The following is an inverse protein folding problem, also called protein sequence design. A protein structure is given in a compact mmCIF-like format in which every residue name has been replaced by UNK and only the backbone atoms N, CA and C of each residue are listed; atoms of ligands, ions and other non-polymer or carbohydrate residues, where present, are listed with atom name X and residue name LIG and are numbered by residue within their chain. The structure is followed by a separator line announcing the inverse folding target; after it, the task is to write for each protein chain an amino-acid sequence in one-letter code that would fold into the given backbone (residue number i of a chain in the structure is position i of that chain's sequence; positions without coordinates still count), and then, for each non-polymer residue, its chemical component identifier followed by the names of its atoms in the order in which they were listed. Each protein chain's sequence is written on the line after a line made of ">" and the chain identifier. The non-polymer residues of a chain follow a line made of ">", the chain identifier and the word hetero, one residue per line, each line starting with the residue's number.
data_IF_215883960689
#
_entry.id   IF_215883960689
#
_cell.length_a   1.000
_cell.length_b   1.000
_cell.length_c   1.000
_cell.angle_alpha   90.00
_cell.angle_beta   90.00
_cell.angle_gamma   90.00
#
_symmetry.space_group_name_H-M   'P 1'
#
loop_
_entity.id
_entity.type
_entity.pdbx_description
1 polymer ?
#
# COMPACT_ATOMS: atom_id res chain seq x y z
N UNK A 1 18.74 5.30 -26.12
CA UNK A 1 17.54 5.05 -24.84
C UNK A 1 16.67 6.16 -24.71
N UNK A 2 15.20 5.44 -24.75
CA UNK A 2 14.10 6.47 -24.12
C UNK A 2 14.91 6.78 -22.81
N UNK A 3 14.66 8.01 -22.36
CA UNK A 3 14.81 8.84 -21.50
C UNK A 3 13.44 8.82 -20.60
N UNK A 4 12.78 7.90 -20.03
CA UNK A 4 11.89 7.83 -19.45
C UNK A 4 12.28 8.12 -18.16
N UNK A 5 11.33 8.33 -17.40
CA UNK A 5 12.08 8.62 -15.58
C UNK A 5 10.50 7.98 -15.08
N UNK A 6 10.99 6.74 -13.80
CA UNK A 6 10.12 6.58 -12.99
C UNK A 6 10.29 7.03 -11.93
N UNK A 7 9.15 8.03 -11.17
CA UNK A 7 9.24 9.15 -10.14
C UNK A 7 8.81 8.08 -8.92
N UNK A 8 8.01 7.01 -9.03
CA UNK A 8 7.72 6.10 -8.05
C UNK A 8 6.74 5.69 -8.09
N UNK A 9 5.71 5.20 -6.79
CA UNK A 9 4.30 4.37 -6.77
C UNK A 9 3.49 5.35 -6.21
N UNK A 10 2.28 5.79 -7.21
CA UNK A 10 1.83 6.74 -7.14
C UNK A 10 0.49 6.49 -5.95
N UNK A 11 -0.19 4.99 -6.62
CA UNK A 11 -0.98 4.52 -5.65
C UNK A 11 -0.87 3.08 -5.32
N UNK A 12 -1.37 2.04 -4.07
CA UNK A 12 -2.16 0.97 -4.69
C UNK A 12 -3.67 0.64 -4.61
N UNK A 13 -4.04 -0.17 -5.46
CA UNK A 13 -5.49 -0.31 -5.17
C UNK A 13 -5.96 -1.11 -3.87
N UNK A 14 -7.17 -0.76 -2.88
CA UNK A 14 -7.72 -1.47 -2.08
C UNK A 14 -8.98 -1.90 -1.82
N UNK A 15 -9.26 -2.62 -2.07
CA UNK A 15 -10.68 -3.49 -2.12
C UNK A 15 -11.22 -3.46 -0.83
N UNK A 16 -12.34 -2.85 -0.73
CA UNK A 16 -13.44 -2.99 0.34
C UNK A 16 -14.69 -3.15 0.24
N UNK A 17 -15.36 -3.76 1.45
CA UNK A 17 -17.03 -4.10 1.32
C UNK A 17 -17.67 -2.21 2.10
N UNK A 18 -17.05 -1.34 2.27
CA UNK A 18 -17.50 -0.25 3.06
C UNK A 18 -16.22 1.38 2.46
N UNK A 19 -16.77 1.75 1.12
CA UNK A 19 -16.10 2.68 1.06
C UNK A 19 -15.70 4.02 2.18
N UNK A 20 -16.79 4.06 2.65
CA UNK A 20 -16.62 5.45 3.23
C UNK A 20 -15.98 5.17 4.38
N UNK A 21 -16.03 3.81 5.31
CA UNK A 21 -15.75 3.65 6.29
C UNK A 21 -13.86 2.98 6.37
N UNK A 22 -13.59 2.35 5.34
CA UNK A 22 -12.13 2.78 4.56
C UNK A 22 -11.19 4.01 4.49
N UNK A 23 -12.29 4.98 3.66
CA UNK A 23 -11.65 5.88 3.56
C UNK A 23 -11.34 7.03 4.55
N UNK A 24 -12.54 7.08 5.83
CA UNK A 24 -12.38 7.39 7.22
C UNK A 24 -11.08 7.28 8.17
N UNK A 25 -10.87 5.26 7.76
CA UNK A 25 -9.84 5.17 8.40
C UNK A 25 -8.25 5.65 7.88
N UNK A 26 -8.27 5.40 6.58
CA UNK A 26 -7.05 5.70 5.76
C UNK A 26 -6.88 7.05 5.94
N UNK A 27 -7.47 7.88 5.99
CA UNK A 27 -7.35 9.56 6.72
C UNK A 27 -6.67 9.88 7.98
N UNK A 28 -8.02 9.13 8.84
CA UNK A 28 -7.45 9.17 10.44
C UNK A 28 -5.80 8.34 10.45
N UNK A 29 -5.36 7.44 9.71
CA UNK A 29 -4.14 6.85 9.94
C UNK A 29 -2.72 6.94 9.16
N UNK A 30 -3.63 7.80 7.95
CA UNK A 30 -2.60 7.76 6.53
C UNK A 30 -2.50 8.87 6.56
N UNK A 31 -3.21 10.03 6.66
CA UNK A 31 -3.61 11.37 6.70
C UNK A 31 -3.83 11.69 5.05
N UNK A 32 -4.38 10.46 4.21
CA UNK A 32 -5.10 10.33 3.05
C UNK A 32 -6.29 10.91 2.65
N UNK A 33 -5.65 12.58 2.96
CA UNK A 33 -6.97 13.49 3.13
C UNK A 33 -8.02 13.88 1.92
N UNK A 34 -6.54 14.05 0.72
CA UNK A 34 -6.85 14.95 -0.26
C UNK A 34 -7.29 13.85 -1.43
N UNK A 35 -8.40 13.66 -1.96
CA UNK A 35 -9.48 13.62 -2.68
C UNK A 35 -8.90 14.05 -4.49
N UNK A 36 -8.51 12.93 -5.18
CA UNK A 36 -8.41 13.08 -6.61
C UNK A 36 -8.97 13.14 -8.09
N UNK A 37 -9.72 11.80 -7.41
CA UNK A 37 -10.73 11.38 -8.14
C UNK A 37 -12.19 10.57 -7.53
N UNK A 38 -13.16 10.97 -7.35
CA UNK A 38 -14.43 9.74 -7.38
C UNK A 38 -15.65 9.96 -8.14
N UNK A 39 -15.66 8.53 -8.50
CA UNK A 39 -16.63 8.45 -9.27
C UNK A 39 -17.53 6.52 -8.91
N UNK A 40 -19.03 6.99 -9.44
CA UNK A 40 -19.37 5.57 -9.46
C UNK A 40 -20.04 5.27 -10.90
N UNK A 41 -19.09 4.32 -11.08
CA UNK A 41 -19.25 3.65 -13.16
C UNK A 41 -19.40 2.24 -12.82
N UNK A 42 -19.51 1.73 -13.98
CA UNK A 42 -19.12 0.10 -14.38
C UNK A 42 -17.71 0.39 -14.93
N UNK A 43 -16.90 -1.03 -14.23
CA UNK A 43 -15.88 -1.60 -14.51
C UNK A 43 -15.54 -2.61 -16.11
N UNK A 44 -15.63 -2.13 -16.99
CA UNK A 44 -15.92 -2.54 -18.37
C UNK A 44 -14.88 -3.21 -18.20
N UNK A 45 -13.52 -2.85 -17.65
CA UNK A 45 -11.96 -3.55 -18.25
C UNK A 45 -11.62 -4.58 -17.28
N UNK A 46 -12.74 -5.01 -16.68
CA UNK A 46 -12.28 -5.85 -15.31
C UNK A 46 -12.79 -6.84 -15.49
N UNK A 47 -13.47 -7.69 -16.55
CA UNK A 47 -14.06 -8.84 -17.09
C UNK A 47 -13.24 -10.30 -16.74
N UNK A 48 -11.78 -10.02 -16.44
CA UNK A 48 -11.25 -11.53 -16.13
C UNK A 48 -11.30 -12.01 -14.70
N UNK A 49 -11.24 -10.84 -13.76
CA UNK A 49 -11.61 -10.87 -12.29
C UNK A 49 -13.03 -10.80 -11.86
N UNK A 50 -13.69 -10.09 -12.94
CA UNK A 50 -15.70 -10.55 -12.09
C UNK A 50 -16.49 -11.53 -13.05
N UNK A 51 -15.74 -12.62 -13.33
CA UNK A 51 -16.73 -13.79 -14.06
C UNK A 51 -16.74 -13.57 -15.21
N UNK A 52 -16.18 -12.65 -16.43
CA UNK A 52 -16.62 -12.06 -17.65
C UNK A 52 -17.69 -11.54 -17.20
N UNK A 53 -18.32 -10.25 -16.65
CA UNK A 53 -19.48 -9.52 -16.61
C UNK A 53 -19.10 -8.17 -16.23
N UNK A 54 -19.03 -7.20 -16.79
CA UNK A 54 -19.22 -5.54 -16.08
C UNK A 54 -19.62 -5.71 -14.34
N UNK A 55 -19.31 -5.00 -14.17
CA UNK A 55 -19.86 -4.95 -12.38
C UNK A 55 -19.84 -2.95 -12.08
N UNK A 56 -20.80 -2.79 -11.50
CA UNK A 56 -20.58 -1.50 -11.02
C UNK A 56 -19.70 -1.34 -9.69
N UNK A 57 -19.23 -0.36 -9.91
CA UNK A 57 -18.26 0.42 -8.73
C UNK A 57 -18.24 1.56 -8.16
N UNK A 58 -17.89 1.55 -6.66
CA UNK A 58 -17.67 3.25 -6.56
C UNK A 58 -16.09 3.16 -6.25
N UNK A 59 -15.44 4.21 -6.91
CA UNK A 59 -13.80 4.04 -6.29
C UNK A 59 -13.56 5.91 -6.16
N UNK A 60 -12.74 5.89 -5.44
CA UNK A 60 -11.85 7.24 -4.82
C UNK A 60 -10.17 6.79 -4.85
N UNK A 61 -9.71 7.88 -5.61
CA UNK A 61 -8.08 7.97 -5.70
C UNK A 61 -7.74 9.27 -4.16
N UNK A 62 -7.39 8.66 -3.13
CA UNK A 62 -7.32 9.35 -2.03
C UNK A 62 -5.85 9.51 -1.43
N UNK A 63 -5.11 10.53 -1.74
CA UNK A 63 -3.32 11.07 -1.44
C UNK A 63 -3.06 11.40 -0.26
N UNK A 64 -1.97 11.38 0.21
CA UNK A 64 -1.23 12.09 1.34
C UNK A 64 -0.71 12.99 0.60
N UNK A 65 -0.53 14.51 0.45
CA UNK A 65 0.26 15.49 -0.29
C UNK A 65 1.59 15.59 0.80
N UNK A 66 2.13 15.10 1.64
CA UNK A 66 3.33 15.14 2.47
C UNK A 66 4.55 14.40 1.78
N UNK A 67 3.39 12.75 1.38
CA UNK A 67 4.36 12.01 0.92
C UNK A 67 4.42 11.89 -0.18
N UNK A 68 3.55 12.49 -1.32
CA UNK A 68 2.92 12.41 -2.53
C UNK A 68 2.46 11.05 -3.09
N UNK A 69 1.94 10.38 -2.45
CA UNK A 69 1.30 9.46 -3.14
C UNK A 69 0.21 8.86 -1.92
N UNK A 70 -1.01 7.61 -2.27
CA UNK A 70 -2.15 7.01 -1.78
C UNK A 70 -2.26 5.97 -1.91
N UNK A 71 -4.12 6.18 -1.87
CA UNK A 71 -4.84 4.87 -2.27
C UNK A 71 -5.81 4.51 -3.53
N UNK A 72 -6.24 4.32 -4.30
CA UNK A 72 -7.46 3.91 -5.31
C UNK A 72 -8.01 3.00 -4.06
N UNK A 73 -8.78 3.56 -3.67
CA UNK A 73 -10.20 2.66 -2.96
C UNK A 73 -10.64 2.52 -3.60
N UNK A 74 -11.55 0.70 -3.79
CA UNK A 74 -12.66 0.21 -4.58
C UNK A 74 -13.59 -0.30 -4.04
N UNK A 75 -14.47 -0.48 -4.15
CA UNK A 75 -15.70 -1.02 -4.10
C UNK A 75 -16.83 -1.43 -4.93
N UNK A 76 -17.04 -2.38 -5.21
CA UNK A 76 -18.77 -3.03 -5.59
C UNK A 76 -19.14 -2.80 -5.50
N UNK A 77 -20.64 -1.78 -6.07
CA UNK A 77 -21.84 -1.63 -5.57
C UNK A 77 -22.69 -2.79 -5.59
N UNK A 78 -22.81 -3.49 -6.86
CA UNK A 78 -23.79 -4.58 -7.09
C UNK A 78 -22.79 -5.91 -6.57
N UNK A 79 -22.25 -6.02 -6.27
CA UNK A 79 -21.80 -7.48 -5.46
C UNK A 79 -21.30 -7.79 -4.46
N UNK A 80 -21.09 -8.33 -3.97
CA UNK A 80 -20.54 -8.77 -2.73
C UNK A 80 -19.78 -9.30 -3.05
N UNK A 81 -18.17 -8.66 -2.92
CA UNK A 81 -16.57 -9.15 -2.35
C UNK A 81 -16.70 -10.58 -1.83
N UNK A 82 -15.94 -11.85 -1.90
CA UNK A 82 -15.86 -12.74 -1.35
C UNK A 82 -14.35 -12.46 -0.47
N UNK A 83 -14.13 -12.81 0.54
CA UNK A 83 -12.41 -12.69 1.20
C UNK A 83 -12.15 -13.72 1.06
N UNK A 84 -10.91 -13.37 1.61
CA UNK A 84 -9.58 -14.33 0.71
C UNK A 84 -10.07 -15.88 2.01
N UNK A 85 -9.73 -16.90 1.44
CA UNK A 85 -10.64 -18.27 1.97
C UNK A 85 -9.02 -18.73 3.27
N UNK A 86 -8.36 -17.80 2.90
CA UNK A 86 -6.93 -17.99 3.88
C UNK A 86 -6.40 -17.54 4.46
N UNK A 87 -5.51 -17.29 5.58
CA UNK A 87 -4.87 -16.65 5.77
C UNK A 87 -3.80 -16.10 4.96
N UNK A 88 -3.65 -14.71 4.80
CA UNK A 88 -2.00 -14.52 3.60
C UNK A 88 -1.07 -14.51 4.61
N UNK A 89 -0.17 -15.36 4.49
CA UNK A 89 1.43 -14.95 5.20
C UNK A 89 2.11 -14.62 3.94
N UNK A 90 3.82 -14.10 4.76
CA UNK A 90 4.70 -13.45 4.28
C UNK A 90 5.02 -14.72 3.15
N UNK A 91 5.71 -14.45 1.91
CA UNK A 91 5.92 -15.42 0.87
C UNK A 91 4.65 -15.95 -0.24
N UNK A 92 3.68 -15.91 0.41
CA UNK A 92 2.24 -15.82 -0.51
C UNK A 92 2.59 -14.71 -1.87
N UNK A 93 2.10 -15.38 -3.36
CA UNK A 93 2.65 -14.24 -4.62
C UNK A 93 1.67 -13.57 -4.36
N UNK A 94 1.81 -12.26 -4.87
CA UNK A 94 1.59 -11.09 -4.76
C UNK A 94 1.91 -9.79 -4.02
N UNK A 95 1.01 -8.68 -3.73
CA UNK A 95 1.21 -8.29 -2.48
C UNK A 95 0.57 -8.52 -0.96
N UNK A 96 2.06 -8.55 -0.51
CA UNK A 96 2.05 -8.62 1.06
C UNK A 96 1.52 -7.54 1.41
N UNK A 97 2.90 -6.61 1.23
CA UNK A 97 2.00 -5.44 2.20
C UNK A 97 2.41 -4.39 1.63
N UNK A 98 1.72 -3.20 1.41
CA UNK A 98 2.48 -1.84 1.03
C UNK A 98 3.17 -1.19 1.72
N UNK A 99 4.08 -0.20 1.44
CA UNK A 99 4.99 0.09 2.56
C UNK A 99 4.46 1.92 2.54
N UNK A 100 4.24 2.05 3.80
CA UNK A 100 4.35 3.80 3.85
C UNK A 100 5.42 4.49 4.31
N UNK A 101 5.59 5.55 3.89
CA UNK A 101 6.25 6.85 4.86
C UNK A 101 5.83 7.04 6.45
N UNK A 102 6.96 6.94 6.85
CA UNK A 102 6.29 7.64 8.90
C UNK A 102 8.09 8.38 8.96
N UNK A 103 7.72 9.59 9.40
CA UNK A 103 8.53 10.41 9.94
C UNK A 103 9.41 9.82 10.97
N UNK A 104 8.54 9.57 11.94
CA UNK A 104 9.23 9.16 13.68
C UNK A 104 8.23 7.58 13.68
N UNK A 105 8.65 6.47 12.84
CA UNK A 105 8.24 5.43 13.82
C UNK A 105 7.66 5.00 15.10
N UNK A 106 8.07 5.45 16.08
CA UNK A 106 8.21 5.16 17.43
C UNK A 106 6.99 6.33 18.30
N UNK A 107 7.23 7.46 17.89
CA UNK A 107 6.15 8.22 17.88
C UNK A 107 4.86 7.80 17.12
N UNK A 108 4.60 7.38 16.09
CA UNK A 108 3.41 6.56 15.61
C UNK A 108 3.36 5.39 15.97
N UNK A 109 3.80 4.97 16.30
CA UNK A 109 3.29 3.50 16.84
C UNK A 109 2.86 3.98 17.98
N UNK A 110 3.15 4.64 18.88
CA UNK A 110 2.76 5.30 20.40
C UNK A 110 1.53 5.63 20.05
N UNK A 111 1.25 6.88 19.29
CA UNK A 111 -0.08 7.18 18.66
C UNK A 111 -0.90 5.84 18.88
N UNK A 112 -0.60 5.57 17.25
CA UNK A 112 -1.77 4.45 16.97
C UNK A 112 -2.15 3.16 17.79
N UNK A 113 -1.18 2.73 18.36
CA UNK A 113 -1.49 1.87 19.52
C UNK A 113 -2.64 2.28 20.31
N UNK A 114 -2.89 3.44 20.37
CA UNK A 114 -3.71 3.88 21.46
C UNK A 114 -5.15 3.76 21.26
N UNK A 115 -5.38 3.89 19.81
CA UNK A 115 -6.84 3.33 19.03
C UNK A 115 -6.77 2.35 18.20
N UNK A 116 -5.81 1.73 17.86
CA UNK A 116 -5.26 0.61 16.68
C UNK A 116 -4.77 -0.90 17.58
N UNK A 117 -5.09 -1.29 17.04
CA UNK A 117 -4.65 -2.68 18.22
C UNK A 117 -4.07 -3.52 17.34
N UNK A 118 -4.59 -3.48 16.06
CA UNK A 118 -3.94 -4.88 14.77
C UNK A 118 -1.97 -4.35 14.61
N UNK A 119 -0.84 -3.97 15.07
CA UNK A 119 0.27 -3.62 15.37
C UNK A 119 1.09 -4.27 15.71
N UNK A 120 1.95 -4.98 14.82
CA UNK A 120 3.37 -5.23 15.58
C UNK A 120 4.41 -4.15 16.15
N UNK A 121 5.08 -5.02 17.07
CA UNK A 121 5.91 -4.19 17.84
C UNK A 121 7.12 -3.23 16.72
N UNK A 122 7.34 -2.35 16.76
CA UNK A 122 8.61 -2.25 16.28
C UNK A 122 9.91 -2.86 16.32
N UNK A 123 10.66 -2.88 14.63
CA UNK A 123 11.71 -3.60 14.80
C UNK A 123 12.62 -2.78 14.15
N UNK A 124 13.59 -3.25 13.32
CA UNK A 124 14.69 -2.75 12.68
C UNK A 124 14.91 -3.90 10.81
N UNK A 125 14.78 -2.90 10.08
CA UNK A 125 15.09 -4.03 8.64
C UNK A 125 16.89 -4.12 8.79
N UNK A 126 17.17 -5.06 7.68
CA UNK A 126 18.62 -5.48 7.36
C UNK A 126 19.49 -4.09 7.29
N UNK A 127 19.00 -3.25 6.75
CA UNK A 127 19.57 -1.76 6.16
C UNK A 127 19.66 -0.75 7.39
N UNK A 128 19.06 -1.22 8.93
CA UNK A 128 18.83 -0.01 9.66
C UNK A 128 17.46 0.66 10.16
N UNK A 129 16.83 0.90 8.98
CA UNK A 129 15.97 1.16 8.99
C UNK A 129 14.31 0.69 9.71
N UNK A 130 14.24 2.00 10.66
CA UNK A 130 12.93 1.52 11.73
C UNK A 130 11.68 1.07 11.05
N UNK A 131 10.72 -0.02 11.32
CA UNK A 131 9.36 -0.52 10.95
C UNK A 131 8.78 -0.51 11.69
N UNK A 132 7.67 -0.73 11.76
CA UNK A 132 6.46 -2.01 12.06
C UNK A 132 5.63 -2.42 11.23
N UNK A 133 4.86 -3.16 11.72
CA UNK A 133 3.59 -3.96 10.47
C UNK A 133 1.87 -2.89 11.21
N UNK A 134 1.10 -2.93 10.63
CA UNK A 134 -0.06 -3.16 10.82
C UNK A 134 -1.49 -3.45 9.71
N UNK A 135 -2.65 -3.84 10.42
CA UNK A 135 -3.04 -3.73 9.39
C UNK A 135 -4.38 -3.06 9.40
N UNK A 136 -5.25 -3.37 8.21
CA UNK A 136 -6.87 -2.19 8.02
C UNK A 136 -7.52 -2.91 8.93
N UNK A 137 -8.44 -2.22 8.47
CA UNK A 137 -9.95 -2.54 8.88
C UNK A 137 -10.30 -4.18 7.95
N UNK A 138 -10.02 -4.59 7.25
CA UNK A 138 -9.95 -5.66 6.27
C UNK A 138 -8.63 -6.64 6.22
N UNK A 139 -7.87 -6.48 7.29
CA UNK A 139 -6.80 -6.87 7.42
C UNK A 139 -5.93 -7.02 6.31
N UNK A 140 -5.57 -6.17 5.20
CA UNK A 140 -4.74 -5.24 4.54
C UNK A 140 -3.46 -5.28 5.18
N UNK A 141 -2.77 -5.52 4.94
CA UNK A 141 -1.18 -5.30 5.66
C UNK A 141 -0.55 -3.94 5.41
N UNK A 142 0.06 -3.26 6.41
CA UNK A 142 1.08 -2.13 5.54
C UNK A 142 1.86 -1.97 6.78
N UNK A 143 3.11 -1.72 6.03
CA UNK A 143 4.63 -1.43 6.94
C UNK A 143 4.77 -0.03 6.84
N UNK A 144 5.01 0.33 8.06
CA UNK A 144 5.16 1.71 8.34
C UNK A 144 6.73 1.88 8.52
N UNK A 145 7.66 2.85 7.57
CA UNK A 145 9.06 2.46 7.32
C UNK A 145 9.41 3.95 7.90
N UNK A 146 10.55 4.11 8.37
CA UNK A 146 11.02 5.44 8.70
C UNK A 146 11.49 6.30 7.72
N UNK A 147 10.76 7.36 6.99
CA UNK A 147 11.59 8.15 5.87
C UNK A 147 11.22 9.12 5.81
N UNK A 148 12.24 10.42 5.98
CA UNK A 148 11.97 12.11 6.35
C UNK A 148 11.62 12.42 4.91
N UNK A 149 11.74 11.58 4.14
CA UNK A 149 11.34 12.77 2.70
C UNK A 149 10.12 13.03 2.74
N UNK A 150 9.75 13.99 1.68
CA UNK A 150 8.74 14.91 1.98
C UNK A 150 8.63 15.40 0.53
N UNK A 151 7.34 15.07 -0.40
CA UNK A 151 6.52 16.29 -1.22
C UNK A 151 6.02 17.83 -0.98
N UNK A 152 5.28 17.55 0.04
CA UNK A 152 4.75 18.96 0.68
C UNK A 152 4.82 19.09 2.51
N UNK A 153 5.71 19.43 2.88
CA UNK A 153 5.47 19.87 4.47
C UNK A 153 4.58 19.79 4.78
N UNK A 154 3.36 19.11 5.41
CA UNK A 154 2.08 19.32 6.41
C UNK A 154 2.16 18.97 7.47
N UNK A 155 3.26 18.69 8.27
CA UNK A 155 3.47 18.53 9.41
C UNK A 155 3.11 17.24 9.72
N UNK A 156 2.54 15.95 9.56
CA UNK A 156 1.62 15.03 9.53
C UNK A 156 3.24 13.65 9.71
N UNK A 157 2.60 12.85 10.39
CA UNK A 157 3.37 11.45 11.17
C UNK A 157 3.88 10.67 9.86
N UNK A 158 2.73 10.70 9.09
CA UNK A 158 2.50 9.86 7.65
C UNK A 158 3.32 10.88 6.86
N UNK A 159 3.40 9.62 5.28
CA UNK A 159 3.26 10.05 4.08
C UNK A 159 2.62 9.32 2.83
N UNK A 160 2.72 9.12 1.67
CA UNK A 160 2.21 8.64 0.79
C UNK A 160 2.74 7.12 0.85
N UNK A 161 2.92 6.37 0.26
CA UNK A 161 2.80 5.09 -1.10
C UNK A 161 4.76 5.43 -1.25
N UNK A 162 5.78 4.36 -0.42
CA UNK A 162 6.91 4.74 -1.05
C UNK A 162 7.69 3.10 -1.44
N UNK A 163 6.75 1.62 -1.26
CA UNK A 163 7.01 0.80 -2.02
C UNK A 163 6.00 -0.51 -1.49
N UNK A 164 6.60 -1.64 -1.74
CA UNK A 164 5.61 -2.91 -1.12
C UNK A 164 6.54 -4.12 -1.43
N UNK A 165 5.55 -4.95 -0.51
CA UNK A 165 6.57 -6.07 -0.21
C UNK A 165 5.27 -7.34 -1.26
N UNK A 166 6.56 -8.03 -2.08
CA UNK A 166 5.82 -8.88 -3.20
C UNK A 166 6.36 -9.86 -3.32
N UNK A 167 5.52 -11.50 -2.92
CA UNK A 167 5.97 -12.57 -2.89
C UNK A 167 5.84 -12.42 -4.64
N UNK A 168 6.98 -13.59 -5.08
CA UNK A 168 7.04 -13.52 -6.20
C UNK A 168 7.90 -15.28 -6.63
N UNK A 169 7.29 -16.29 -7.74
CA UNK A 169 7.98 -17.86 -7.63
C UNK A 169 9.22 -17.56 -7.89
N UNK A 170 9.99 -16.67 -8.78
CA UNK A 170 10.85 -16.93 -8.99
C UNK A 170 11.89 -15.13 -8.78
N UNK A 171 12.28 -15.25 -7.79
CA UNK A 171 13.25 -14.07 -7.28
C UNK A 171 14.68 -13.46 -8.13
N UNK A 172 15.81 -14.40 -8.96
CA UNK A 172 16.41 -13.59 -9.75
C UNK A 172 15.52 -13.08 -11.39
N UNK A 173 14.44 -14.27 -11.67
CA UNK A 173 14.07 -13.47 -12.85
C UNK A 173 13.21 -11.66 -12.62
N UNK A 174 12.45 -12.22 -10.91
CA UNK A 174 11.40 -10.24 -10.68
C UNK A 174 13.03 -9.46 -10.68
N UNK A 175 14.17 -9.83 -9.46
CA UNK A 175 15.33 -8.86 -9.88
C UNK A 175 15.57 -8.43 -11.02
N UNK A 176 15.47 -9.39 -11.69
CA UNK A 176 16.27 -8.76 -13.22
C UNK A 176 14.99 -7.40 -14.14
N UNK A 177 13.97 -8.16 -13.90
CA UNK A 177 12.79 -7.28 -14.39
C UNK A 177 12.59 -6.00 -13.84
N UNK A 178 12.55 -6.06 -12.32
CA UNK A 178 12.80 -4.62 -11.67
C UNK A 178 13.86 -3.73 -12.25
N UNK A 179 15.14 -4.05 -11.76
CA UNK A 179 16.54 -3.79 -12.37
C UNK A 179 16.57 -2.99 -13.58
N UNK A 180 16.22 -3.86 -14.61
CA UNK A 180 16.48 -3.65 -16.01
C UNK A 180 15.00 -2.65 -16.52
N UNK A 181 14.17 -3.28 -16.28
CA UNK A 181 12.52 -2.98 -16.85
C UNK A 181 12.25 -1.31 -15.89
N UNK A 182 12.42 -1.65 -14.67
CA UNK A 182 12.15 -0.17 -13.80
C UNK A 182 13.11 0.44 -13.51
N UNK A 183 14.28 0.28 -13.75
CA UNK A 183 15.71 1.01 -13.50
C UNK A 183 16.03 0.23 -11.42
N UNK A 184 15.46 -0.24 -10.94
CA UNK A 184 15.82 -0.86 -9.38
C UNK A 184 17.10 -1.16 -9.23
N UNK A 185 18.04 -0.46 -9.27
CA UNK A 185 19.34 -0.94 -9.26
C UNK A 185 20.03 -1.04 -8.32
N UNK A 186 19.25 -0.71 -7.07
CA UNK A 186 20.41 -0.51 -5.58
C UNK A 186 19.65 -1.89 -4.65
N UNK A 187 20.11 -2.45 -4.43
CA UNK A 187 20.47 -3.52 -3.57
C UNK A 187 20.31 -2.94 -2.03
N UNK A 188 19.57 -2.78 -1.00
CA UNK A 188 19.25 -2.62 0.15
C UNK A 188 20.21 -3.30 1.37
N UNK A 189 19.57 -4.87 1.09
CA UNK A 189 19.76 -5.90 1.43
C UNK A 189 19.32 -6.99 0.78
N UNK A 190 20.09 -7.99 0.85
CA UNK A 190 19.87 -9.50 0.35
C UNK A 190 20.04 -10.63 1.55
N UNK A 191 18.91 -11.72 1.51
CA UNK A 191 19.27 -13.14 2.40
C UNK A 191 18.82 -13.88 1.95
N UNK A 192 19.14 -14.85 2.39
CA UNK A 192 18.45 -16.57 2.24
C UNK A 192 17.81 -17.00 3.46
N UNK A 193 16.48 -16.74 3.64
CA UNK A 193 16.11 -17.66 4.59
C UNK A 193 16.42 -19.06 5.23
N UNK A 194 16.71 -18.97 6.12
CA UNK A 194 17.35 -20.91 6.81
C UNK A 194 15.46 -21.19 6.87
#
# INVERSE_FOLDING_TARGET
>A
MSDFNIAGIQQIGIGTVDFRKSWNWYIGYFGADIKILEDDTVAERMLPYTGGKPQQRHACIAVNLQGGGGFEIWQYSKRKPSVCPFKIAVGDLGIFAAKIKCRNVAEFYKKVTSTWKSCTPPEVLPDGTPCFYMKDLYGNCFQLIEDKSVFINEDKLTGGMVGAVIGVTDMERSVKFYSQVLGYSIIKSDSVGK
#
